data_IF_429449572703
#
_entry.id   IF_429449572703
#
_cell.length_a   1.000
_cell.length_b   1.000
_cell.length_c   1.000
_cell.angle_alpha   90.00
_cell.angle_beta   90.00
_cell.angle_gamma   90.00
#
_symmetry.space_group_name_H-M   'P 1'
#
loop_
_entity.id
_entity.type
_entity.pdbx_description
1 polymer ?
#
# COMPACT_ATOMS: atom_id res chain seq x y z
N UNK A 1 -9.22 0.48 -7.86
CA UNK A 1 -10.72 -0.16 -8.80
C UNK A 1 -10.27 -0.79 -9.29
N UNK A 2 -9.65 -1.33 -10.29
CA UNK A 2 -9.54 -2.08 -11.07
C UNK A 2 -9.93 -3.45 -10.46
N UNK A 3 -8.99 -3.73 -9.68
CA UNK A 3 -8.69 -5.07 -8.81
C UNK A 3 -10.10 -5.41 -8.36
N UNK A 4 -10.67 -4.47 -7.43
CA UNK A 4 -11.97 -5.26 -6.47
C UNK A 4 -12.81 -5.22 -8.03
N UNK A 5 -13.17 -4.07 -9.03
CA UNK A 5 -14.61 -4.51 -9.95
C UNK A 5 -13.81 -5.61 -10.94
N UNK A 6 -13.00 -5.87 -11.09
CA UNK A 6 -12.29 -7.31 -11.84
C UNK A 6 -12.49 -8.25 -11.14
N UNK A 7 -12.99 -8.39 -10.15
CA UNK A 7 -13.56 -9.59 -9.32
C UNK A 7 -11.37 -10.09 -9.13
N UNK A 8 -10.61 -9.24 -9.11
CA UNK A 8 -9.06 -9.86 -8.82
C UNK A 8 -8.60 -9.78 -7.48
N UNK A 9 -9.32 -9.99 -6.35
CA UNK A 9 -8.79 -9.76 -5.48
C UNK A 9 -7.98 -10.82 -4.89
N UNK A 10 -8.43 -12.64 -5.30
CA UNK A 10 -7.54 -13.10 -4.69
C UNK A 10 -6.49 -13.46 -5.32
N UNK A 11 -6.42 -13.02 -6.84
CA UNK A 11 -5.63 -13.27 -7.72
C UNK A 11 -4.31 -12.66 -7.58
N UNK A 12 -4.15 -11.14 -6.63
CA UNK A 12 -3.71 -10.32 -7.04
C UNK A 12 -3.33 -10.89 -5.25
N UNK A 13 -3.55 -11.52 -4.34
CA UNK A 13 -3.05 -12.01 -3.20
C UNK A 13 -2.05 -13.01 -3.33
N UNK A 14 -2.65 -14.61 -4.26
CA UNK A 14 -1.59 -15.27 -4.59
C UNK A 14 -0.46 -14.38 -5.29
N UNK A 15 -0.62 -13.54 -6.30
CA UNK A 15 0.56 -13.50 -6.61
C UNK A 15 1.33 -12.52 -5.62
N UNK A 16 0.72 -11.65 -4.97
CA UNK A 16 1.99 -11.28 -3.85
C UNK A 16 2.37 -12.20 -3.02
N UNK A 17 1.62 -13.11 -2.65
CA UNK A 17 2.69 -14.27 -2.10
C UNK A 17 3.36 -14.89 -2.68
N UNK A 18 3.23 -15.32 -3.70
CA UNK A 18 4.21 -15.62 -4.93
C UNK A 18 5.41 -15.25 -5.17
N UNK A 19 5.45 -13.65 -4.79
CA UNK A 19 6.49 -12.66 -4.83
C UNK A 19 7.04 -12.15 -3.79
N UNK A 20 6.51 -12.74 -2.72
CA UNK A 20 6.78 -11.77 -1.21
C UNK A 20 6.59 -10.41 -1.24
N UNK A 21 5.51 -9.64 -2.33
CA UNK A 21 5.66 -8.36 -2.34
C UNK A 21 5.04 -7.82 -1.56
N UNK A 22 4.90 -6.73 -0.45
CA UNK A 22 4.35 -5.80 -0.16
C UNK A 22 3.28 -5.08 -0.74
N UNK A 23 2.19 -4.88 -0.19
CA UNK A 23 1.52 -4.74 -0.93
C UNK A 23 0.59 -3.05 -0.59
N UNK A 24 0.49 -2.54 -1.31
CA UNK A 24 -0.28 -0.78 -1.10
C UNK A 24 -1.26 -1.10 -1.76
N UNK A 25 -2.42 -0.44 -0.97
CA UNK A 25 -3.74 0.72 -1.02
C UNK A 25 -4.01 1.54 -2.19
N UNK A 26 -3.98 2.12 -3.23
CA UNK A 26 -4.32 3.27 -3.92
C UNK A 26 -5.71 4.18 -3.09
N UNK A 27 -5.45 5.22 -2.60
CA UNK A 27 -6.48 6.07 -2.11
C UNK A 27 -7.56 5.71 -2.37
N UNK A 28 -8.25 5.77 -1.32
CA UNK A 28 -9.91 5.34 -1.34
C UNK A 28 -10.62 3.58 -1.56
N UNK A 29 -9.55 3.17 -1.89
CA UNK A 29 -9.76 1.79 -1.87
C UNK A 29 -8.61 0.36 -1.03
N UNK A 30 -9.02 0.36 0.12
CA UNK A 30 -8.39 -0.12 0.99
C UNK A 30 -8.97 -1.67 0.99
N UNK A 31 -10.68 -1.72 0.02
CA UNK A 31 -10.94 -3.20 -0.35
C UNK A 31 -9.99 -3.94 -0.95
N UNK A 32 -9.50 -3.49 -1.70
CA UNK A 32 -8.28 -4.19 -2.92
C UNK A 32 -7.58 -5.17 -2.70
N UNK A 33 -7.26 -5.22 -1.09
CA UNK A 33 -6.20 -6.07 -0.58
C UNK A 33 -6.42 -6.61 0.64
N UNK A 34 -6.55 -7.78 1.49
CA UNK A 34 -7.20 -8.12 2.93
C UNK A 34 -5.89 -7.15 3.83
N UNK A 35 -6.93 -6.30 4.58
CA UNK A 35 -5.78 -5.28 5.47
C UNK A 35 -5.31 -6.21 6.68
N UNK A 36 -5.85 -7.19 6.64
CA UNK A 36 -4.80 -8.19 7.88
C UNK A 36 -4.18 -8.92 7.59
N UNK A 37 -3.52 -9.34 5.99
CA UNK A 37 -2.89 -10.11 5.79
C UNK A 37 -1.76 -9.35 5.89
N UNK A 38 -0.51 -10.29 6.17
CA UNK A 38 1.24 -9.81 6.62
C UNK A 38 2.00 -8.65 5.70
N UNK A 39 1.47 -9.15 4.32
CA UNK A 39 2.07 -8.33 3.33
C UNK A 39 1.38 -6.95 2.66
N UNK A 40 0.28 -6.69 3.45
CA UNK A 40 -0.58 -5.79 3.88
C UNK A 40 0.07 -4.39 4.04
N UNK A 41 0.26 -3.27 3.31
CA UNK A 41 1.22 -2.29 4.54
C UNK A 41 0.43 -0.65 4.05
N UNK A 42 -0.36 -0.73 3.77
CA UNK A 42 -1.50 -0.25 4.00
C UNK A 42 -1.77 1.31 2.52
N UNK A 43 -2.88 1.86 2.94
CA UNK A 43 -2.63 3.09 1.30
C UNK A 43 -1.73 3.84 1.43
N UNK A 44 -1.18 4.16 0.29
CA UNK A 44 -0.23 5.42 -0.25
C UNK A 44 -1.65 6.58 -0.42
N UNK A 45 -0.45 7.81 -0.38
CA UNK A 45 -1.17 8.92 -0.66
C UNK A 45 -1.56 9.89 0.60
N UNK A 46 -2.46 10.85 0.34
CA UNK A 46 -2.86 11.63 1.49
C UNK A 46 -3.41 10.76 2.60
N UNK A 47 -3.70 11.20 3.67
CA UNK A 47 -3.50 10.17 5.12
C UNK A 47 -3.45 8.81 4.98
N UNK A 48 -1.97 8.89 4.18
CA UNK A 48 -1.45 7.00 4.19
C UNK A 48 -0.52 6.40 4.86
N UNK A 49 -0.29 5.49 4.89
CA UNK A 49 0.49 4.72 5.57
C UNK A 49 1.72 5.02 5.66
N UNK A 50 2.57 5.55 6.51
CA UNK A 50 4.33 5.34 6.58
C UNK A 50 5.33 4.73 5.87
N UNK A 51 4.21 3.74 6.39
CA UNK A 51 4.99 2.67 6.12
C UNK A 51 4.93 1.75 5.04
N UNK A 52 3.88 1.51 4.02
CA UNK A 52 3.56 1.93 2.71
C UNK A 52 4.85 2.97 1.59
N UNK A 53 4.76 4.26 2.17
CA UNK A 53 5.56 5.33 1.45
C UNK A 53 7.26 5.18 1.49
N UNK A 54 7.57 3.95 2.70
CA UNK A 54 8.99 3.88 2.95
C UNK A 54 9.08 2.53 2.10
N UNK A 55 8.51 1.51 2.06
CA UNK A 55 8.74 0.39 1.11
C UNK A 55 8.68 0.65 -0.21
N UNK A 56 7.35 1.51 -0.48
CA UNK A 56 7.67 1.58 -2.19
C UNK A 56 8.83 2.41 -2.54
N UNK A 57 9.32 3.29 -1.28
CA UNK A 57 10.35 4.28 -2.05
C UNK A 57 12.00 3.54 -2.08
N UNK A 58 11.86 2.44 -1.86
CA UNK A 58 13.22 1.21 -2.11
C UNK A 58 12.49 0.33 -2.94
N UNK A 59 11.74 0.24 -3.82
CA UNK A 59 11.11 -0.88 -4.52
C UNK A 59 12.10 -0.51 -6.11
N UNK A 60 12.73 -1.63 -6.52
CA UNK A 60 13.03 -1.98 -8.21
C UNK A 60 12.45 -1.57 -9.25
N UNK A 61 11.26 -2.63 -8.78
CA UNK A 61 9.63 -2.98 -9.73
C UNK A 61 8.60 -2.14 -8.82
N UNK A 62 7.61 -1.42 -9.20
CA UNK A 62 6.75 -1.39 -9.08
C UNK A 62 5.31 -2.11 -10.10
N UNK A 63 4.77 -2.90 -9.46
CA UNK A 63 3.70 -3.86 -10.27
C UNK A 63 2.28 -2.76 -10.12
N UNK A 64 1.72 -2.04 -10.75
CA UNK A 64 0.42 -1.27 -10.52
C UNK A 64 -0.87 -1.81 -11.81
N UNK A 65 -1.44 -2.48 -10.49
CA UNK A 65 -2.47 -3.09 -11.02
C UNK A 65 -3.84 -2.49 -10.47
N UNK A 66 -5.02 -2.77 -11.72
CA UNK A 66 -5.94 -2.12 -12.05
C UNK A 66 -6.12 -0.26 -11.45
N UNK A 67 -5.00 0.89 -11.56
CA UNK A 67 -5.06 1.57 -11.09
C UNK A 67 -4.16 2.52 -11.83
N UNK A 68 -4.96 3.89 -12.06
CA UNK A 68 -4.60 4.71 -13.01
C UNK A 68 -3.41 5.60 -12.01
N UNK A 69 -2.87 5.58 -11.00
CA UNK A 69 -1.98 6.02 -10.30
C UNK A 69 -2.18 7.53 -9.94
N UNK A 70 -3.53 7.76 -9.83
CA UNK A 70 -3.82 8.75 -9.47
C UNK A 70 -3.08 9.80 -8.22
N UNK A 71 -3.29 10.98 -8.46
CA UNK A 71 -1.97 11.89 -7.68
C UNK A 71 -2.54 11.86 -5.99
N UNK A 72 -3.86 11.63 -5.42
CA UNK A 72 -3.67 11.43 -4.39
C UNK A 72 -3.22 10.09 -3.38
N UNK A 73 -3.14 9.06 -4.85
CA UNK A 73 -1.98 7.77 -4.01
C UNK A 73 -0.40 7.92 -4.64
N UNK A 74 0.02 9.35 -4.68
CA UNK A 74 1.53 9.40 -5.20
C UNK A 74 1.75 11.02 -4.73
N UNK A 75 1.00 11.41 -4.02
CA UNK A 75 1.35 12.47 -3.42
C UNK A 75 2.58 12.40 -2.09
N UNK A 76 3.31 12.99 -1.79
CA UNK A 76 4.82 13.24 -1.22
C UNK A 76 3.79 13.02 0.57
N UNK A 77 4.08 12.41 1.22
CA UNK A 77 3.68 12.39 2.72
C UNK A 77 4.90 12.80 3.67
N UNK A 78 4.29 12.81 5.16
CA UNK A 78 5.53 12.54 6.01
C UNK A 78 6.88 13.22 5.87
N UNK A 79 7.01 14.31 4.80
CA UNK A 79 8.21 15.05 4.38
C UNK A 79 8.90 13.95 3.72
N UNK A 80 8.62 12.82 2.96
CA UNK A 80 9.09 12.07 2.35
C UNK A 80 8.32 11.63 1.01
N UNK A 81 9.53 12.20 -0.26
CA UNK A 81 9.08 12.14 -2.04
C UNK A 81 9.52 10.56 -2.13
N UNK A 82 8.28 9.96 -1.63
CA UNK A 82 8.57 8.12 -1.48
C UNK A 82 8.36 7.64 -2.95
N UNK A 83 7.46 8.31 -3.77
CA UNK A 83 7.79 7.55 -5.16
C UNK A 83 8.96 7.20 -6.20
N UNK A 84 9.28 5.75 -6.25
CA UNK A 84 10.41 5.55 -6.67
C UNK A 84 10.79 5.95 -7.67
N UNK A 85 12.09 7.03 -8.54
CA UNK A 85 12.47 7.63 -9.46
C UNK A 85 13.06 6.51 -10.54
N UNK A 86 13.83 5.51 -9.92
CA UNK A 86 14.88 4.21 -10.69
C UNK A 86 13.79 3.34 -11.17
N UNK A 87 12.98 2.92 -10.16
CA UNK A 87 12.20 1.56 -10.45
C UNK A 87 11.83 1.13 -11.83
N UNK A 88 12.07 -0.02 -11.96
CA UNK A 88 10.75 -0.61 -13.04
C UNK A 88 9.05 -0.62 -12.50
N UNK A 89 8.73 0.68 -13.65
CA UNK A 89 7.29 0.58 -13.37
C UNK A 89 6.62 0.07 -14.37
N UNK A 90 5.34 -0.82 -13.89
CA UNK A 90 4.32 -1.36 -14.73
C UNK A 90 3.23 -2.11 -14.35
N UNK A 91 2.93 -0.67 -15.56
CA UNK A 91 0.96 -0.20 -15.20
C UNK A 91 0.28 -1.31 -16.13
N UNK A 92 -0.97 -1.31 -14.84
CA UNK A 92 -1.80 -2.57 -15.93
C UNK A 92 -3.25 -1.40 -15.68
N UNK A 93 -4.13 -1.47 -16.40
CA UNK A 93 -5.55 -0.87 -16.88
C UNK A 93 -6.05 -1.30 -18.12
N UNK A 94 -7.81 -0.85 -17.91
CA UNK A 94 -8.25 -1.80 -19.07
C UNK A 94 -8.41 -0.41 -19.46
N UNK A 95 -8.64 0.60 -19.70
CA UNK A 95 -8.41 2.16 -20.40
C UNK A 95 -6.51 2.59 -21.02
N UNK A 96 -6.61 2.32 -22.02
CA UNK A 96 -5.38 2.70 -22.12
C UNK A 96 -4.88 4.28 -21.91
N UNK A 97 -5.82 5.07 -21.63
CA UNK A 97 -5.35 6.56 -22.34
C UNK A 97 -5.11 6.85 -20.56
N UNK A 98 -5.30 5.91 -19.57
CA UNK A 98 -4.90 5.92 -18.16
C UNK A 98 -3.34 5.47 -17.90
N UNK A 99 -2.61 4.43 -18.68
CA UNK A 99 -1.58 4.26 -18.88
C UNK A 99 -0.32 5.48 -18.96
N UNK A 100 0.20 5.45 -18.24
CA UNK A 100 1.49 6.94 -18.14
C UNK A 100 1.02 7.95 -17.92
N UNK A 101 -0.32 8.58 -17.70
CA UNK A 101 -0.70 9.54 -17.15
C UNK A 101 -0.21 10.17 -16.40
N UNK A 102 0.25 9.88 -15.38
CA UNK A 102 0.18 10.50 -13.78
C UNK A 102 1.45 10.26 -13.72
N UNK A 103 2.31 8.96 -13.69
CA UNK A 103 3.77 8.40 -13.38
C UNK A 103 4.13 8.03 -14.59
N UNK A 104 6.03 8.55 -14.82
CA UNK A 104 6.18 7.62 -15.97
C UNK A 104 6.38 6.16 -16.13
N UNK A 105 6.03 5.15 -17.21
CA UNK A 105 6.08 3.92 -16.76
C UNK A 105 6.98 3.23 -17.65
N UNK A 106 7.66 2.03 -17.05
CA UNK A 106 8.11 1.44 -18.22
C UNK A 106 7.56 0.40 -18.65
N UNK A 107 6.37 -0.47 -18.49
CA UNK A 107 5.48 -1.09 -19.24
C UNK A 107 4.38 -1.19 -19.16
N UNK A 108 3.71 -0.43 -20.18
CA UNK A 108 2.33 -0.32 -19.89
C UNK A 108 1.85 -1.44 -20.21
N UNK A 109 0.34 -2.22 -19.56
CA UNK A 109 -0.52 -3.28 -20.23
C UNK A 109 -2.37 -3.11 -19.97
N UNK A 110 -2.47 -2.88 -21.36
CA UNK A 110 -3.54 -2.50 -21.82
C UNK A 110 -4.50 -3.87 -21.18
N UNK A 111 -5.15 -3.87 -19.95
CA UNK A 111 -6.13 -5.31 -20.01
C UNK A 111 -6.52 -5.49 -18.29
N UNK A 112 -7.27 -6.62 -17.86
CA UNK A 112 -7.83 -6.56 -16.88
C UNK A 112 -6.83 -6.90 -16.36
N UNK A 113 -7.14 -6.86 -14.39
CA UNK A 113 -5.79 -6.93 -13.69
C UNK A 113 -6.35 -8.58 -13.10
N UNK A 114 -7.19 -8.76 -13.39
CA UNK A 114 -7.47 -10.42 -12.86
C UNK A 114 -7.12 -11.62 -14.01
N UNK A 115 -7.27 -11.14 -15.39
CA UNK A 115 -6.43 -12.14 -16.28
C UNK A 115 -5.04 -11.59 -16.30
N UNK A 116 -4.84 -10.43 -16.18
CA UNK A 116 -3.09 -10.21 -16.14
C UNK A 116 -2.40 -10.71 -15.00
N UNK A 117 -3.03 -10.52 -13.83
CA UNK A 117 -2.07 -11.48 -12.57
C UNK A 117 -2.47 -12.82 -12.59
N UNK A 118 -3.49 -13.10 -13.56
CA UNK A 118 -3.32 -14.76 -13.51
C UNK A 118 -1.97 -15.13 -14.21
N UNK A 119 -1.70 -14.49 -16.01
CA UNK A 119 -0.96 -14.74 -16.62
C UNK A 119 0.10 -14.50 -16.26
N UNK A 120 0.55 -13.92 -15.44
CA UNK A 120 1.90 -13.66 -14.34
C UNK A 120 2.30 -14.38 -13.33
N UNK A 121 1.37 -15.09 -12.69
CA UNK A 121 1.14 -16.60 -11.92
C UNK A 121 1.91 -17.71 -13.28
N UNK A 122 1.21 -17.92 -13.76
CA UNK A 122 1.89 -19.24 -14.70
C UNK A 122 2.98 -18.51 -15.23
N UNK A 123 3.41 -17.32 -15.77
CA UNK A 123 4.80 -17.41 -16.22
C UNK A 123 5.83 -17.37 -14.79
N UNK A 124 5.38 -17.13 -13.60
CA UNK A 124 6.19 -17.14 -12.82
C UNK A 124 6.60 -18.21 -12.68
N UNK A 125 7.66 -19.22 -13.02
CA UNK A 125 8.03 -20.25 -12.91
C UNK A 125 8.38 -20.59 -11.51
N UNK A 126 8.34 -22.30 -10.85
CA UNK A 126 8.82 -22.68 -9.66
C UNK A 126 10.05 -22.42 -9.35
N UNK A 127 10.88 -21.59 -9.79
CA UNK A 127 12.10 -20.88 -9.53
C UNK A 127 11.87 -19.61 -9.58
N UNK A 128 11.22 -18.50 -8.91
CA UNK A 128 11.34 -17.88 -8.82
C UNK A 128 12.35 -17.42 -7.68
N UNK A 129 13.54 -17.03 -7.97
CA UNK A 129 15.14 -17.63 -7.05
C UNK A 129 14.58 -16.63 -5.16
N UNK A 130 14.93 -17.69 -4.97
CA UNK A 130 15.01 -17.04 -3.47
C UNK A 130 15.77 -15.68 -2.70
N UNK A 131 16.42 -15.30 -3.93
CA UNK A 131 17.13 -14.39 -3.89
C UNK A 131 16.61 -12.84 -3.13
N UNK A 132 17.19 -12.90 -2.00
CA UNK A 132 16.49 -11.44 -0.73
C UNK A 132 15.09 -11.52 -0.09
N UNK A 133 14.45 -13.06 -0.48
CA UNK A 133 13.26 -12.94 -0.02
C UNK A 133 12.80 -13.02 1.30
N UNK A 134 13.79 -13.46 2.57
CA UNK A 134 13.58 -13.43 3.89
C UNK A 134 13.80 -12.06 4.42
N UNK A 135 14.80 -11.29 3.87
CA UNK A 135 15.23 -10.02 4.17
C UNK A 135 14.04 -9.12 3.80
N UNK A 136 13.27 -9.09 2.62
CA UNK A 136 12.24 -8.58 2.13
C UNK A 136 10.89 -8.65 3.12
N UNK A 137 11.01 -9.92 3.66
CA UNK A 137 10.02 -10.22 4.60
C UNK A 137 10.10 -9.51 5.82
N UNK A 138 11.25 -9.32 6.05
CA UNK A 138 12.01 -8.84 7.50
C UNK A 138 11.88 -7.05 7.65
N UNK A 139 12.11 -6.67 6.46
CA UNK A 139 12.29 -5.20 5.94
C UNK A 139 11.01 -4.89 6.51
N UNK A 140 10.15 -5.92 5.89
CA UNK A 140 8.05 -5.16 5.43
C UNK A 140 7.70 -5.30 6.89
N UNK A 141 7.95 -6.78 7.67
CA UNK A 141 7.68 -6.46 9.52
C UNK A 141 8.41 -5.74 10.08
N UNK A 142 9.70 -5.31 9.89
CA UNK A 142 10.21 -3.97 10.76
C UNK A 142 9.57 -2.43 10.83
N UNK A 143 9.46 -2.22 9.34
CA UNK A 143 8.61 -0.95 9.07
C UNK A 143 7.50 -1.11 9.25
N UNK A 144 6.39 -2.45 8.87
CA UNK A 144 5.19 -1.94 9.57
C UNK A 144 5.01 -1.68 11.20
N UNK A 145 5.98 -2.69 11.79
CA UNK A 145 5.76 -2.67 13.67
C UNK A 145 6.25 -1.09 13.69
N UNK A 146 7.56 -0.65 13.78
CA UNK A 146 7.63 0.92 13.65
C UNK A 146 6.50 1.98 13.63
N UNK A 147 6.07 1.71 12.44
CA UNK A 147 4.74 2.77 12.13
C UNK A 147 3.61 1.92 13.05
N UNK A 148 3.44 1.04 13.29
CA UNK A 148 2.32 0.71 14.76
C UNK A 148 2.95 0.84 15.67
N UNK A 149 4.19 1.10 15.97
CA UNK A 149 4.50 1.73 17.38
C UNK A 149 4.33 3.23 17.20
N UNK A 150 4.55 3.42 16.66
CA UNK A 150 4.22 5.58 15.86
C UNK A 150 2.71 5.53 16.36
N UNK A 151 2.28 4.96 15.49
CA UNK A 151 0.58 4.95 15.60
C UNK A 151 0.10 5.03 17.60
N UNK A 152 0.82 3.96 17.69
CA UNK A 152 0.71 3.83 19.29
C UNK A 152 1.02 4.90 20.18
N UNK A 153 1.90 5.41 19.58
CA UNK A 153 2.47 6.57 20.88
C UNK A 153 1.70 8.02 20.26
N UNK A 154 1.08 7.79 19.26
CA UNK A 154 0.50 9.20 18.96
C UNK A 154 -0.79 8.85 19.88
N UNK A 155 -1.15 8.32 20.41
CA UNK A 155 -3.00 7.41 21.31
C UNK A 155 -2.53 8.48 22.61
N UNK A 156 -1.32 8.39 23.38
CA UNK A 156 -0.66 8.66 24.67
C UNK A 156 -0.19 9.91 24.52
N UNK A 157 -0.05 10.64 23.31
CA UNK A 157 0.75 12.01 23.58
C UNK A 157 -0.98 12.92 24.41
N UNK A 158 -0.33 12.97 25.77
CA UNK A 158 -1.96 13.75 26.83
C UNK A 158 -1.49 15.25 26.82
N UNK A 159 -0.05 15.47 25.83
CA UNK A 159 0.53 16.62 26.66
C UNK A 159 0.68 17.64 25.74
N UNK A 160 -0.53 17.77 24.41
CA UNK A 160 -0.08 18.91 23.57
C UNK A 160 -1.16 20.03 24.20
N UNK A 161 -0.67 21.07 24.58
CA UNK A 161 -1.43 22.08 24.85
C UNK A 161 -3.02 22.41 24.11
N UNK A 162 -2.73 22.22 22.73
CA UNK A 162 -4.03 22.54 21.54
C UNK A 162 -4.79 21.87 22.03
N UNK A 163 -4.95 20.70 22.91
CA UNK A 163 -5.90 19.41 23.14
C UNK A 163 -6.75 19.69 24.50
N UNK A 164 -6.92 20.71 25.12
CA UNK A 164 -7.91 20.92 26.00
C UNK A 164 -9.14 20.45 25.51
N UNK A 165 -9.66 20.36 24.30
CA UNK A 165 -10.48 19.48 24.01
C UNK A 165 -10.58 17.99 23.45
N UNK A 166 -9.27 17.28 23.70
CA UNK A 166 -9.50 16.34 24.05
C UNK A 166 -8.92 15.49 25.05
N UNK A 167 -8.85 15.96 26.06
CA UNK A 167 -8.88 16.20 27.19
C UNK A 167 -10.88 15.60 27.51
N UNK A 168 -11.28 16.88 27.43
CA UNK A 168 -12.77 17.07 27.65
C UNK A 168 -13.52 15.89 27.27
N UNK A 169 -12.86 15.51 25.42
CA UNK A 169 -14.18 14.80 25.06
C UNK A 169 -13.46 13.08 24.99
N UNK A 170 -12.28 12.82 25.91
CA UNK A 170 -11.16 11.41 26.29
C UNK A 170 -12.83 11.25 27.68
N UNK A 171 -12.89 12.16 28.39
CA UNK A 171 -13.75 11.94 29.80
C UNK A 171 -14.82 11.70 29.29
N UNK A 172 -15.34 11.90 28.27
CA UNK A 172 -16.80 11.83 28.29
C UNK A 172 -17.19 10.51 27.43
N UNK A 173 -16.17 10.21 26.36
CA UNK A 173 -15.88 9.21 25.72
C UNK A 173 -15.40 7.72 26.32
N UNK A 174 -14.96 7.95 27.37
CA UNK A 174 -13.84 6.84 28.00
C UNK A 174 -14.24 5.40 27.05
N UNK A 175 -15.52 4.51 27.02
CA UNK A 175 -15.32 3.61 26.40
C UNK A 175 -15.77 3.66 24.24
N UNK A 176 -15.39 5.16 23.80
CA UNK A 176 -15.27 4.82 23.07
C UNK A 176 -13.91 4.85 22.00
N UNK A 177 -13.86 4.07 21.22
CA UNK A 177 -12.66 4.16 20.02
C UNK A 177 -12.12 5.31 19.67
N UNK A 178 -11.08 5.59 19.79
CA UNK A 178 -10.59 7.05 18.98
C UNK A 178 -10.46 6.95 17.63
N UNK A 179 -10.94 7.52 16.90
CA UNK A 179 -10.77 7.27 14.83
C UNK A 179 -9.48 6.68 14.85
N UNK A 180 -8.13 7.05 15.55
CA UNK A 180 -6.70 6.14 15.00
C UNK A 180 -6.98 4.83 15.95
N UNK A 181 -7.93 4.53 16.93
CA UNK A 181 -7.62 3.13 17.33
C UNK A 181 -8.41 1.98 16.82
N UNK A 182 -9.76 2.46 15.70
CA UNK A 182 -10.46 2.24 14.98
C UNK A 182 -9.81 1.65 13.67
N UNK A 183 -8.45 2.42 13.07
CA UNK A 183 -7.62 2.21 11.68
C UNK A 183 -6.50 1.02 12.19
N UNK A 184 -6.80 0.42 13.53
CA UNK A 184 -5.59 -0.45 14.11
C UNK A 184 -6.38 -2.39 13.55
#
# INVERSE_FOLDING_TARGET
AGVVIGDAIDDCKKLAEKLDAPVCNGYQHNDSFPGSHPLAVGPLGYNGSKAAMELISKADVVLALGTRLNPFSTLPGYGIDYWPKDATIIQVDMNPDRIGLTKKVTVGICGDAKMVAQQILEKLSSNAGDNGREDRKNLIHQTKSAWLQTLTSLDHEDDDPGTVWNKEARERDKDRMSPRQAWR
#
